data_IF_817213057053
#
_entry.id   IF_817213057053
#
_cell.length_a   1.000
_cell.length_b   1.000
_cell.length_c   1.000
_cell.angle_alpha   90.00
_cell.angle_beta   90.00
_cell.angle_gamma   90.00
#
_symmetry.space_group_name_H-M   'P 1'
#
loop_
_entity.id
_entity.type
_entity.pdbx_description
1 polymer ?
#
# COMPACT_ATOMS: atom_id res chain seq x y z
N UNK A 1 21.25 -60.68 13.18
CA UNK A 1 20.71 -60.20 12.00
C UNK A 1 19.55 -58.97 12.63
N UNK A 2 20.10 -57.56 12.21
CA UNK A 2 19.46 -56.46 12.26
C UNK A 2 19.35 -56.23 10.85
N UNK A 3 18.06 -55.75 10.47
CA UNK A 3 16.78 -55.55 9.05
C UNK A 3 17.06 -53.79 9.32
N UNK A 4 17.79 -53.18 8.70
CA UNK A 4 17.53 -51.73 8.69
C UNK A 4 16.48 -51.27 7.55
N UNK A 5 15.51 -51.11 8.22
CA UNK A 5 14.58 -50.48 6.76
C UNK A 5 14.92 -49.27 6.25
N UNK A 6 15.50 -48.60 5.31
CA UNK A 6 15.72 -47.44 4.79
C UNK A 6 14.24 -47.03 3.97
N UNK A 7 13.20 -46.16 4.46
CA UNK A 7 12.54 -45.51 4.13
C UNK A 7 12.83 -44.38 3.28
N UNK A 8 12.67 -44.75 1.84
CA UNK A 8 13.02 -43.71 0.76
C UNK A 8 11.80 -42.29 0.98
N UNK A 9 12.31 -41.69 1.32
CA UNK A 9 11.17 -40.09 1.19
C UNK A 9 11.18 -39.22 0.20
N UNK A 10 10.12 -39.56 -0.75
CA UNK A 10 9.81 -39.37 -2.16
C UNK A 10 9.47 -37.66 -1.99
N UNK A 11 10.22 -36.97 -2.40
CA UNK A 11 10.01 -35.62 -2.75
C UNK A 11 9.21 -35.24 -3.81
N UNK A 12 8.03 -34.69 -3.65
CA UNK A 12 6.95 -34.72 -4.05
C UNK A 12 7.33 -32.96 -5.08
N UNK A 13 7.83 -33.48 -6.09
CA UNK A 13 8.08 -31.71 -7.00
C UNK A 13 7.02 -31.10 -6.71
N UNK A 14 6.33 -29.99 -6.02
CA UNK A 14 5.73 -28.90 -6.35
C UNK A 14 6.04 -28.47 -7.95
N UNK A 15 5.06 -28.64 -8.99
CA UNK A 15 5.25 -28.03 -10.36
C UNK A 15 4.50 -26.58 -10.10
N UNK A 16 5.21 -25.92 -10.19
CA UNK A 16 4.80 -24.33 -9.96
C UNK A 16 4.45 -23.86 -11.00
N UNK A 17 2.77 -23.72 -11.15
CA UNK A 17 1.80 -23.19 -12.09
C UNK A 17 2.47 -21.91 -12.62
N UNK A 18 3.06 -22.03 -14.14
CA UNK A 18 3.15 -20.61 -14.54
C UNK A 18 2.14 -19.65 -14.78
N UNK A 19 2.12 -19.06 -14.06
CA UNK A 19 0.51 -17.90 -14.52
C UNK A 19 1.22 -16.61 -15.31
N UNK A 20 0.42 -17.02 -16.61
CA UNK A 20 0.39 -15.78 -17.74
C UNK A 20 0.01 -15.02 -17.86
N UNK A 21 0.19 -13.66 -17.59
CA UNK A 21 -0.33 -12.41 -17.17
C UNK A 21 -1.43 -12.06 -18.55
N UNK A 22 -2.16 -12.16 -18.33
CA UNK A 22 -3.26 -11.61 -19.21
C UNK A 22 -2.95 -9.52 -19.86
N UNK A 23 -2.60 -9.68 -21.04
CA UNK A 23 -2.53 -8.52 -21.74
C UNK A 23 -3.96 -7.65 -21.22
N UNK A 24 -4.31 -6.57 -21.14
CA UNK A 24 -5.05 -5.40 -21.52
C UNK A 24 -4.92 -4.24 -21.48
N UNK A 25 -5.74 -3.76 -22.62
CA UNK A 25 -6.01 -2.43 -23.17
C UNK A 25 -6.21 -1.48 -22.33
N UNK A 26 -5.70 -0.14 -22.18
CA UNK A 26 -6.44 1.23 -21.44
C UNK A 26 -7.14 1.87 -23.10
N UNK A 27 -8.24 2.23 -21.99
CA UNK A 27 -9.18 3.13 -23.07
C UNK A 27 -9.28 4.40 -21.62
N UNK A 28 -8.63 5.40 -22.31
CA UNK A 28 -8.65 6.67 -21.41
C UNK A 28 -10.37 7.19 -21.37
N UNK A 29 -11.24 7.14 -20.68
CA UNK A 29 -13.03 7.58 -20.49
C UNK A 29 -12.82 8.70 -20.26
N UNK A 30 -11.98 9.67 -19.71
CA UNK A 30 -12.10 10.96 -18.92
C UNK A 30 -10.55 11.33 -18.67
N UNK A 31 -10.39 12.29 -18.37
CA UNK A 31 -9.58 13.34 -17.66
C UNK A 31 -9.87 14.70 -16.72
N UNK A 32 -9.19 14.66 -15.74
CA UNK A 32 -9.73 15.97 -14.96
C UNK A 32 -8.23 16.86 -14.48
N UNK A 33 -8.79 17.87 -14.34
CA UNK A 33 -7.43 18.94 -13.95
C UNK A 33 -6.89 18.02 -12.23
N UNK A 34 -5.70 18.22 -12.23
CA UNK A 34 -4.72 18.13 -10.89
C UNK A 34 -4.27 18.97 -10.53
N UNK A 35 -4.42 19.19 -9.18
CA UNK A 35 -2.99 19.96 -8.61
C UNK A 35 -1.54 19.90 -8.95
N UNK A 36 -0.94 20.42 -10.05
CA UNK A 36 0.91 20.73 -10.18
C UNK A 36 1.80 20.17 -9.50
N UNK A 37 1.80 21.24 -8.16
CA UNK A 37 2.74 21.05 -7.12
C UNK A 37 2.31 19.82 -6.16
N UNK A 38 1.15 18.62 -6.72
CA UNK A 38 1.10 17.91 -5.87
C UNK A 38 2.68 16.35 -6.38
N UNK A 39 3.09 16.40 -5.34
CA UNK A 39 3.41 15.21 -5.37
C UNK A 39 3.36 13.67 -5.38
N UNK A 40 2.64 13.38 -5.94
CA UNK A 40 1.27 11.86 -5.63
C UNK A 40 2.02 11.17 -5.35
N UNK A 41 2.16 10.11 -4.55
CA UNK A 41 2.78 8.93 -4.27
C UNK A 41 1.62 7.80 -3.73
N UNK A 42 0.33 8.16 -3.87
CA UNK A 42 -0.59 7.16 -3.16
C UNK A 42 -2.45 7.77 -3.58
N UNK A 43 -3.00 6.89 -4.68
CA UNK A 43 -4.38 7.38 -4.89
C UNK A 43 -4.98 6.58 -5.28
N UNK A 44 -6.43 6.84 -4.33
CA UNK A 44 -7.45 5.82 -4.07
C UNK A 44 -9.00 7.01 -4.62
N UNK A 45 -10.04 6.39 -5.27
CA UNK A 45 -11.13 7.04 -4.95
C UNK A 45 -12.16 5.63 -4.55
N UNK A 46 -12.73 6.54 -3.37
CA UNK A 46 -13.60 5.50 -2.64
C UNK A 46 -14.71 6.46 -2.24
N UNK A 47 -15.87 6.15 -3.09
CA UNK A 47 -17.22 6.40 -2.23
C UNK A 47 -17.63 7.98 -3.15
N UNK A 48 -17.20 8.35 -3.75
CA UNK A 48 -16.91 9.63 -4.31
C UNK A 48 -15.50 10.38 -4.61
N UNK A 49 -14.89 10.09 -3.43
CA UNK A 49 -14.06 11.37 -2.80
C UNK A 49 -12.88 10.22 -2.98
N UNK A 50 -12.27 11.20 -3.98
CA UNK A 50 -10.30 11.46 -3.71
C UNK A 50 -9.66 10.86 -2.80
N UNK A 51 -9.10 10.41 -2.77
CA UNK A 51 -7.86 9.75 -1.23
C UNK A 51 -6.71 10.14 -2.10
N UNK A 52 -5.65 11.04 -1.65
CA UNK A 52 -4.17 11.77 -2.46
C UNK A 52 -3.54 11.53 -1.55
N UNK A 53 -2.32 10.65 -1.03
CA UNK A 53 -1.07 10.78 -0.34
C UNK A 53 0.31 11.49 -0.98
N UNK A 54 0.43 12.24 -0.26
CA UNK A 54 1.55 13.14 -1.41
C UNK A 54 3.00 13.09 -1.12
N UNK A 55 4.11 13.22 -1.26
CA UNK A 55 5.51 13.07 -1.12
C UNK A 55 6.17 14.18 -0.56
N UNK A 56 7.51 14.13 -0.20
CA UNK A 56 8.29 15.26 -0.09
C UNK A 56 8.29 15.69 1.27
N UNK A 57 9.38 15.93 1.97
CA UNK A 57 10.29 16.23 3.28
C UNK A 57 9.63 17.60 3.86
N UNK A 58 8.90 17.56 4.55
CA UNK A 58 8.31 18.90 4.99
C UNK A 58 7.18 19.70 4.22
N UNK A 59 6.25 18.67 3.57
CA UNK A 59 5.39 18.81 2.89
C UNK A 59 4.15 17.64 2.40
N UNK A 60 4.52 16.48 3.50
CA UNK A 60 3.72 15.41 2.92
C UNK A 60 2.11 15.10 3.26
N UNK A 61 1.21 14.89 2.60
CA UNK A 61 -0.22 15.53 3.52
C UNK A 61 -0.94 14.15 2.77
N UNK A 62 -2.21 13.65 3.56
CA UNK A 62 -3.23 13.06 2.89
C UNK A 62 -4.14 14.17 2.57
N UNK A 63 -4.37 14.42 1.41
CA UNK A 63 -5.80 15.06 0.61
C UNK A 63 -6.86 14.98 0.60
N UNK A 64 -7.98 14.95 0.34
CA UNK A 64 -9.27 14.67 -0.88
C UNK A 64 -9.83 15.72 -1.10
N UNK A 65 -10.30 14.90 -2.32
CA UNK A 65 -11.01 15.81 -3.07
C UNK A 65 -12.64 14.74 -3.80
N UNK A 66 -13.19 15.42 -4.32
CA UNK A 66 -14.31 15.32 -5.44
C UNK A 66 -13.70 15.08 -6.69
N UNK A 67 -13.83 14.32 -7.52
CA UNK A 67 -13.10 13.98 -8.93
C UNK A 67 -13.60 15.40 -9.53
N UNK A 68 -12.60 15.86 -10.08
CA UNK A 68 -12.45 17.05 -11.21
C UNK A 68 -12.48 18.74 -10.21
N UNK A 69 -12.65 18.58 -8.98
CA UNK A 69 -12.29 19.54 -7.90
C UNK A 69 -11.16 20.00 -7.68
N UNK A 70 -10.39 21.23 -8.41
CA UNK A 70 -8.58 21.37 -7.99
C UNK A 70 -8.74 21.83 -6.45
N UNK A 71 -9.53 22.03 -5.72
CA UNK A 71 -9.13 22.57 -4.77
C UNK A 71 -9.37 21.02 -3.67
N UNK A 72 -8.19 20.10 -3.14
CA UNK A 72 -7.75 19.24 -1.94
C UNK A 72 -7.89 19.63 -0.74
N UNK A 73 -8.87 18.98 0.13
CA UNK A 73 -8.39 19.87 1.57
C UNK A 73 -7.79 18.84 2.19
N UNK A 74 -6.76 18.71 3.01
CA UNK A 74 -5.58 18.56 3.86
C UNK A 74 -6.54 17.81 5.06
N UNK A 75 -6.00 16.61 5.02
CA UNK A 75 -6.91 16.13 5.94
C UNK A 75 -6.13 15.09 7.45
N UNK A 76 -4.85 14.95 6.77
CA UNK A 76 -3.47 14.54 7.42
C UNK A 76 -2.28 15.44 7.06
N UNK A 77 -1.17 16.39 7.87
CA UNK A 77 0.44 16.86 7.74
C UNK A 77 0.89 15.63 8.73
N UNK A 78 2.39 14.96 7.44
CA UNK A 78 2.97 14.24 8.31
C UNK A 78 4.43 14.93 8.66
N UNK A 79 5.14 14.62 9.75
CA UNK A 79 5.95 15.22 10.27
C UNK A 79 7.27 15.52 9.08
N UNK A 80 7.75 16.56 9.14
CA UNK A 80 8.43 17.17 8.70
C UNK A 80 10.02 16.70 7.69
N UNK A 81 10.73 15.73 9.25
CA UNK A 81 11.21 14.59 8.54
C UNK A 81 11.10 13.54 7.64
N UNK A 82 9.56 12.96 7.67
CA UNK A 82 8.90 11.58 6.60
C UNK A 82 8.53 12.77 5.02
N UNK A 83 8.67 11.57 4.56
CA UNK A 83 8.75 11.23 3.41
C UNK A 83 7.41 10.26 2.98
N UNK A 84 6.22 10.79 2.89
CA UNK A 84 4.79 9.82 2.36
C UNK A 84 5.20 9.13 1.46
N UNK A 85 4.42 8.11 1.22
CA UNK A 85 4.76 7.02 0.30
C UNK A 85 3.14 6.33 -0.21
N UNK A 86 2.93 5.66 -0.44
CA UNK A 86 1.62 4.94 -1.05
C UNK A 86 0.58 5.15 0.30
N UNK A 87 -0.98 5.32 -0.16
CA UNK A 87 -1.80 4.91 0.61
C UNK A 87 -2.73 3.83 0.37
N UNK A 88 -3.77 2.98 1.96
CA UNK A 88 -5.04 2.70 1.20
C UNK A 88 -5.48 2.63 1.90
N UNK A 89 -7.17 2.44 1.90
CA UNK A 89 -8.09 2.52 2.77
C UNK A 89 -8.69 0.96 2.95
N UNK A 90 -8.94 1.01 4.39
CA UNK A 90 -9.45 -0.73 4.38
C UNK A 90 -10.12 -1.07 5.94
N UNK A 91 -11.74 -0.79 5.63
CA UNK A 91 -12.97 -0.39 6.33
C UNK A 91 -12.74 0.85 6.71
N UNK A 92 -12.72 1.15 8.73
CA UNK A 92 -12.54 2.48 9.10
C UNK A 92 -11.02 3.00 9.28
N UNK A 93 -10.16 2.23 8.23
CA UNK A 93 -8.05 2.72 8.96
C UNK A 93 -8.25 3.34 7.48
N UNK A 94 -7.33 4.11 7.90
CA UNK A 94 -6.10 4.61 6.29
C UNK A 94 -4.98 4.44 6.58
N UNK A 95 -4.30 3.54 6.17
CA UNK A 95 -2.90 3.58 5.96
C UNK A 95 -1.78 4.11 4.81
N UNK A 96 -1.12 4.52 5.50
CA UNK A 96 0.18 5.63 4.56
C UNK A 96 1.52 4.77 5.39
N UNK A 97 2.23 4.58 3.93
CA UNK A 97 3.65 4.13 4.01
C UNK A 97 4.82 5.67 4.38
N UNK A 98 5.67 5.59 4.37
CA UNK A 98 6.72 6.23 4.62
C UNK A 98 7.82 5.81 3.73
N UNK A 99 8.46 6.82 3.13
CA UNK A 99 9.54 6.22 2.36
C UNK A 99 10.89 5.13 3.21
N UNK A 100 11.67 6.16 3.63
CA UNK A 100 13.34 5.39 4.47
C UNK A 100 13.01 5.72 5.96
N UNK A 101 11.50 6.54 6.29
CA UNK A 101 11.62 6.09 7.76
C UNK A 101 10.82 5.08 8.04
N UNK A 102 10.33 4.05 7.29
CA UNK A 102 10.16 2.59 7.56
C UNK A 102 8.97 2.43 8.85
N UNK A 103 8.03 3.36 8.70
CA UNK A 103 6.91 3.55 9.22
C UNK A 103 4.83 3.79 8.64
N UNK A 104 4.53 2.92 8.60
CA UNK A 104 3.29 2.60 8.20
C UNK A 104 2.54 3.36 9.47
N UNK A 105 1.68 4.51 8.96
CA UNK A 105 0.87 5.09 9.65
C UNK A 105 -0.41 4.57 9.72
N UNK A 106 -1.20 4.66 10.66
CA UNK A 106 -2.80 3.75 10.60
C UNK A 106 -3.54 5.62 10.97
N UNK A 107 -4.48 5.53 10.04
CA UNK A 107 -5.21 6.95 10.88
C UNK A 107 -6.39 6.10 10.77
N UNK A 108 -7.86 6.70 11.76
CA UNK A 108 -9.62 6.68 11.63
C UNK A 108 -9.53 7.69 10.84
N UNK A 109 -10.26 6.82 9.71
CA UNK A 109 -11.08 7.72 8.34
C UNK A 109 -11.40 9.01 8.26
N UNK A 110 -12.62 8.72 9.40
CA UNK A 110 -13.46 9.71 9.64
C UNK A 110 -13.41 10.80 10.34
N UNK A 111 -12.12 10.96 11.28
CA UNK A 111 -11.54 11.83 12.45
C UNK A 111 -10.05 12.37 11.78
N UNK A 112 -9.66 11.20 11.16
CA UNK A 112 -7.99 12.14 10.72
C UNK A 112 -7.00 11.39 12.17
N UNK A 113 -7.49 11.01 12.78
CA UNK A 113 -6.41 10.58 14.23
C UNK A 113 -5.62 9.48 13.88
N UNK A 114 -4.46 9.53 14.26
CA UNK A 114 -3.78 8.73 14.37
C UNK A 114 -4.17 7.80 14.94
N UNK A 115 -3.64 6.41 14.91
CA UNK A 115 -4.35 5.24 16.14
C UNK A 115 -3.25 4.73 16.27
N UNK A 116 -2.03 4.18 15.25
CA UNK A 116 -1.06 3.59 15.55
C UNK A 116 0.00 3.60 14.03
N UNK A 117 1.12 3.17 14.80
CA UNK A 117 2.38 3.32 13.90
C UNK A 117 2.43 1.23 13.69
N UNK A 118 3.28 1.36 12.21
CA UNK A 118 3.42 0.30 12.24
C UNK A 118 5.28 0.04 11.43
N UNK A 119 5.76 -0.62 12.19
CA UNK A 119 7.59 -0.63 11.43
C UNK A 119 7.46 -2.14 10.92
N UNK A 120 8.29 -1.27 9.41
CA UNK A 120 9.18 -2.31 8.94
C UNK A 120 9.68 -2.32 7.86
N UNK A 121 10.75 -3.17 7.33
CA UNK A 121 12.15 -3.50 6.92
C UNK A 121 12.06 -2.73 5.90
N UNK A 122 13.39 -2.09 4.98
CA UNK A 122 13.31 -1.44 3.66
C UNK A 122 12.44 -0.42 3.51
N UNK A 123 12.47 0.21 2.52
CA UNK A 123 11.76 1.18 1.70
C UNK A 123 10.14 0.93 1.32
N UNK A 124 9.40 1.57 1.58
CA UNK A 124 7.89 1.70 1.18
C UNK A 124 7.64 2.55 0.37
N UNK A 125 6.80 2.29 -0.51
CA UNK A 125 6.56 2.60 -1.83
C UNK A 125 4.91 2.44 -1.77
N UNK A 126 4.78 1.90 -3.00
CA UNK A 126 3.24 1.48 -2.99
C UNK A 126 2.58 0.64 -2.21
N UNK A 127 0.79 1.02 -1.75
CA UNK A 127 0.60 0.31 -1.26
C UNK A 127 -0.79 0.10 -1.63
N UNK A 128 -2.01 -1.07 -0.91
CA UNK A 128 -3.29 -1.20 -2.02
C UNK A 128 -3.73 -1.99 -1.13
N UNK A 129 -4.79 -2.97 -1.26
CA UNK A 129 -5.89 -3.46 -0.49
C UNK A 129 -6.65 -4.65 -1.41
N UNK A 130 -6.84 -5.72 -1.10
CA UNK A 130 -8.18 -6.41 -1.90
C UNK A 130 -9.74 -6.64 -0.93
N UNK A 131 -9.46 -5.66 0.56
CA UNK A 131 -10.83 -5.32 1.18
C UNK A 131 -10.22 -6.56 2.38
N UNK A 132 -9.72 -7.26 2.81
CA UNK A 132 -9.15 -7.78 3.61
C UNK A 132 -7.62 -7.72 3.80
N UNK A 133 -6.63 -7.91 2.62
CA UNK A 133 -5.21 -7.63 2.99
C UNK A 133 -4.88 -6.22 3.00
N UNK A 134 -3.18 -5.99 2.57
CA UNK A 134 -2.57 -5.20 2.37
C UNK A 134 -1.53 -5.77 1.55
N UNK A 135 -1.25 -5.07 0.29
CA UNK A 135 -0.23 -5.50 -0.44
C UNK A 135 0.73 -4.24 -0.41
N UNK A 136 2.06 -4.36 -0.49
CA UNK A 136 2.88 -2.95 -0.36
C UNK A 136 3.94 -3.59 -1.31
N UNK A 137 4.85 -2.51 -2.27
CA UNK A 137 5.79 -2.38 -2.87
C UNK A 137 6.86 -1.75 -2.01
N UNK A 138 8.23 -2.21 -2.78
CA UNK A 138 8.90 -1.63 -1.81
C UNK A 138 10.43 -1.46 -2.76
N UNK A 139 10.06 -1.20 -4.48
CA UNK A 139 11.01 -0.99 -5.64
C UNK A 139 11.83 -2.31 -5.76
N UNK A 140 11.20 -3.52 -4.72
CA UNK A 140 12.05 -4.72 -5.97
C UNK A 140 10.80 -5.66 -6.77
N UNK A 141 11.16 -6.68 -7.07
CA UNK A 141 9.93 -7.49 -8.06
C UNK A 141 9.67 -8.10 -6.77
N UNK A 142 9.32 -8.11 -5.51
CA UNK A 142 7.87 -8.78 -4.60
C UNK A 142 6.79 -7.89 -4.49
N UNK A 143 6.34 -8.26 -4.42
CA UNK A 143 5.03 -8.07 -3.63
C UNK A 143 4.84 -8.53 -2.49
N UNK A 144 4.43 -7.95 -1.08
CA UNK A 144 4.12 -8.26 -0.25
C UNK A 144 3.15 -8.35 0.79
N UNK A 145 2.39 -9.48 0.79
CA UNK A 145 1.04 -9.46 1.44
C UNK A 145 1.27 -9.12 2.58
N UNK A 146 0.31 -8.51 3.53
CA UNK A 146 0.55 -7.99 5.12
C UNK A 146 -1.03 -8.01 5.46
N UNK A 147 -0.57 -8.72 7.08
CA UNK A 147 -1.92 -8.48 7.65
C UNK A 147 -1.88 -7.53 8.14
N UNK A 148 -3.26 -6.69 7.93
CA UNK A 148 -3.44 -5.35 8.56
C UNK A 148 -3.84 -4.88 9.81
N UNK A 149 -3.59 -5.79 11.22
CA UNK A 149 -3.67 -5.69 12.54
C UNK A 149 -2.47 -6.06 12.59
N UNK A 150 -1.56 -6.70 12.33
CA UNK A 150 0.03 -6.97 12.88
C UNK A 150 0.85 -5.98 12.23
N UNK A 151 1.16 -5.89 10.57
CA UNK A 151 1.95 -5.55 9.64
C UNK A 151 2.39 -6.44 8.99
N UNK A 152 2.56 -7.92 9.90
CA UNK A 152 3.36 -8.79 9.37
C UNK A 152 3.17 -9.41 7.93
N UNK A 153 4.20 -10.39 7.45
CA UNK A 153 4.54 -10.89 5.99
C UNK A 153 3.57 -11.96 6.30
N UNK A 154 2.58 -12.30 5.48
CA UNK A 154 2.14 -13.67 4.74
C UNK A 154 2.83 -14.37 3.97
N UNK A 155 2.53 -15.66 4.19
CA UNK A 155 3.67 -16.84 3.40
C UNK A 155 2.64 -16.98 2.19
#
# INVERSE_FOLDING_TARGET
>A
MVVSCGGSRSKTKSSAVTVVPQMVDIVVVNSFDHQQSAYTQGLQFVDGVMWEGTGEYGRSEINTYALGDDKPQTRISLPRSEFGEGITLLGDKLYQLTWESHVCHVYDVATGKKLRDFRYAGEGWGLTSDGEKLFMSNGSANIYKLNPETFSREA
#
